data_IF_036175385673
#
_entry.id   IF_036175385673
#
_cell.length_a   1.000
_cell.length_b   1.000
_cell.length_c   1.000
_cell.angle_alpha   90.00
_cell.angle_beta   90.00
_cell.angle_gamma   90.00
#
_symmetry.space_group_name_H-M   'P 1'
#
loop_
_entity.id
_entity.type
_entity.pdbx_description
1 polymer ?
#
# COMPACT_ATOMS: atom_id res chain seq x y z
N UNK A 1 -13.71 -13.86 2.52
CA UNK A 1 -12.66 -13.26 1.68
C UNK A 1 -12.90 -11.97 1.35
N UNK A 2 -12.31 -10.90 1.71
CA UNK A 2 -12.27 -9.70 1.26
C UNK A 2 -11.69 -9.15 -0.15
N UNK A 3 -11.65 -9.93 -0.97
CA UNK A 3 -11.50 -9.92 -2.38
C UNK A 3 -12.10 -9.59 -3.19
N UNK A 4 -12.25 -8.13 -3.91
CA UNK A 4 -13.29 -7.55 -4.65
C UNK A 4 -13.53 -8.62 -6.06
N UNK A 5 -12.01 -8.06 -6.44
CA UNK A 5 -12.06 -8.40 -8.19
C UNK A 5 -10.86 -8.94 -8.68
N UNK A 6 -11.32 -10.15 -9.53
CA UNK A 6 -9.56 -10.36 -10.16
C UNK A 6 -10.01 -10.55 -11.67
N UNK A 7 -9.25 -9.73 -12.29
CA UNK A 7 -8.87 -10.18 -13.83
C UNK A 7 -7.60 -10.44 -14.09
N UNK A 8 -7.78 -11.41 -15.36
CA UNK A 8 -6.60 -12.15 -15.80
C UNK A 8 -6.70 -12.00 -17.41
N UNK A 9 -6.19 -10.97 -18.08
CA UNK A 9 -5.97 -10.99 -19.35
C UNK A 9 -5.31 -11.51 -20.26
N UNK A 10 -3.85 -12.28 -19.45
CA UNK A 10 -2.95 -12.91 -20.11
C UNK A 10 -2.89 -14.00 -19.07
N UNK A 11 -3.14 -15.62 -19.46
CA UNK A 11 -2.95 -16.60 -18.83
C UNK A 11 -1.31 -16.75 -18.75
N UNK A 12 -1.00 -16.54 -19.74
CA UNK A 12 0.72 -16.90 -19.63
C UNK A 12 1.65 -15.37 -19.41
N UNK A 13 0.97 -14.50 -18.63
CA UNK A 13 1.84 -13.43 -18.50
C UNK A 13 1.94 -13.59 -16.55
N UNK A 14 3.09 -13.99 -16.39
CA UNK A 14 4.01 -14.52 -15.16
C UNK A 14 3.88 -13.06 -14.01
N UNK A 15 3.58 -11.67 -14.74
CA UNK A 15 2.77 -10.99 -13.81
C UNK A 15 1.63 -10.56 -13.49
N UNK A 16 1.27 -10.42 -12.02
CA UNK A 16 0.01 -9.76 -11.01
C UNK A 16 0.14 -8.89 -10.50
N UNK A 17 -0.82 -7.86 -10.65
CA UNK A 17 -0.85 -6.67 -9.96
C UNK A 17 -1.86 -6.76 -8.88
N UNK A 18 -1.05 -6.69 -7.34
CA UNK A 18 -2.57 -6.69 -6.38
C UNK A 18 -2.39 -5.24 -6.05
N UNK A 19 -3.42 -4.65 -5.93
CA UNK A 19 -4.32 -3.25 -5.66
C UNK A 19 -4.69 -2.77 -4.36
N UNK A 20 -4.38 -2.38 -3.48
CA UNK A 20 -4.33 -1.75 -2.31
C UNK A 20 -5.10 -0.72 -2.32
N UNK A 21 -6.66 -0.20 -2.35
CA UNK A 21 -7.35 1.42 -2.36
C UNK A 21 -6.91 1.85 -1.36
N UNK A 22 -7.44 3.08 -1.12
CA UNK A 22 -7.33 4.30 0.23
C UNK A 22 -8.43 4.07 0.68
N UNK A 23 -8.15 4.86 2.27
CA UNK A 23 -9.49 4.77 3.00
C UNK A 23 -9.36 3.87 3.68
N UNK A 24 -9.25 3.45 5.09
CA UNK A 24 -9.83 2.37 5.84
C UNK A 24 -10.86 2.09 6.06
N UNK A 25 -12.03 3.62 6.07
CA UNK A 25 -13.06 3.75 6.69
C UNK A 25 -13.81 2.74 5.93
N UNK A 26 -13.94 2.31 4.49
CA UNK A 26 -14.76 2.04 3.64
C UNK A 26 -14.66 0.68 2.84
N UNK A 27 -15.47 0.03 2.60
CA UNK A 27 -15.27 -0.95 1.27
C UNK A 27 -15.81 -0.85 0.04
N UNK A 28 -14.44 -0.71 -0.99
CA UNK A 28 -14.68 -0.59 -2.10
C UNK A 28 -15.69 -2.01 -3.01
N UNK A 29 -16.84 -1.82 -3.12
CA UNK A 29 -17.68 -2.35 -3.60
C UNK A 29 -17.59 -2.43 -5.36
N UNK A 30 -17.54 -1.27 -5.37
CA UNK A 30 -17.53 -1.39 -7.15
C UNK A 30 -16.02 -0.82 -7.63
N UNK A 31 -15.16 -1.61 -8.66
CA UNK A 31 -13.73 -1.22 -9.01
C UNK A 31 -13.68 -0.40 -10.17
N UNK A 32 -14.93 -0.14 -10.45
CA UNK A 32 -14.95 1.40 -11.62
C UNK A 32 -14.80 2.64 -11.11
N UNK A 33 -15.22 2.43 -9.76
CA UNK A 33 -15.44 3.96 -9.12
C UNK A 33 -13.72 4.34 -8.81
N UNK A 34 -12.97 3.39 -8.58
CA UNK A 34 -11.67 3.35 -8.36
C UNK A 34 -10.81 3.98 -9.72
N UNK A 35 -9.66 4.83 -9.74
CA UNK A 35 -9.17 5.50 -10.68
C UNK A 35 -7.78 4.31 -11.01
N UNK A 36 -7.53 3.92 -10.08
CA UNK A 36 -6.11 3.11 -10.76
C UNK A 36 -6.52 1.43 -10.86
N UNK A 37 -7.78 1.32 -10.59
CA UNK A 37 -8.24 -0.22 -10.67
C UNK A 37 -8.87 0.11 -12.30
N UNK A 38 -9.37 1.13 -12.45
CA UNK A 38 -9.84 1.24 -13.80
C UNK A 38 -8.40 1.18 -14.76
N UNK A 39 -7.68 1.83 -14.72
CA UNK A 39 -6.31 1.99 -15.18
C UNK A 39 -6.10 0.79 -15.34
N UNK A 40 -5.37 -0.16 -14.51
CA UNK A 40 -5.04 -1.51 -14.58
C UNK A 40 -5.74 -2.16 -15.54
N UNK A 41 -6.91 -2.12 -15.29
CA UNK A 41 -8.16 -2.66 -16.51
C UNK A 41 -8.02 -1.88 -17.60
N UNK A 42 -8.43 -1.09 -17.85
CA UNK A 42 -7.27 -0.23 -19.64
C UNK A 42 -6.41 -0.54 -20.11
N UNK A 43 -5.18 -0.85 -19.23
CA UNK A 43 -4.11 -1.26 -19.51
C UNK A 43 -3.63 -2.90 -19.81
N UNK A 44 -5.20 -3.07 -19.76
CA UNK A 44 -5.22 -5.24 -19.76
C UNK A 44 -4.40 -5.69 -19.04
N UNK A 45 -3.97 -5.02 -17.45
CA UNK A 45 -2.78 -6.01 -16.73
C UNK A 45 -3.68 -7.06 -15.93
N UNK A 46 -3.18 -8.06 -15.47
CA UNK A 46 -3.65 -9.09 -14.87
C UNK A 46 -3.80 -8.26 -13.24
N UNK A 47 -4.48 -7.79 -12.45
CA UNK A 47 -5.01 -7.43 -11.49
C UNK A 47 -5.91 -8.26 -10.06
N UNK A 48 -5.46 -8.00 -8.76
CA UNK A 48 -6.40 -8.65 -8.09
C UNK A 48 -6.53 -7.14 -7.04
N UNK A 49 -7.57 -6.50 -7.22
CA UNK A 49 -8.08 -5.83 -6.35
C UNK A 49 -8.83 -6.18 -4.73
N UNK A 50 -8.63 -5.77 -3.49
CA UNK A 50 -8.47 -6.33 -2.17
C UNK A 50 -8.91 -5.56 -1.45
N UNK A 51 -10.34 -5.78 -0.59
CA UNK A 51 -10.47 -5.09 0.55
C UNK A 51 -9.99 -5.94 1.66
N UNK A 52 -9.56 -4.97 2.65
CA UNK A 52 -9.00 -5.42 3.97
C UNK A 52 -10.05 -5.28 5.37
N UNK A 53 -9.66 -6.12 6.12
CA UNK A 53 -10.69 -5.99 7.48
C UNK A 53 -11.03 -4.89 7.85
N UNK A 54 -11.91 -3.92 8.21
CA UNK A 54 -12.55 -2.55 9.17
C UNK A 54 -12.34 -3.29 10.51
N UNK A 55 -10.84 -2.85 11.21
CA UNK A 55 -11.42 -3.18 12.85
C UNK A 55 -10.72 -2.17 13.41
N UNK A 56 -11.75 -1.32 13.99
CA UNK A 56 -11.65 0.13 14.76
C UNK A 56 -10.61 -0.20 16.12
N UNK A 57 -9.29 0.71 16.20
CA UNK A 57 -8.29 0.42 17.42
C UNK A 57 -7.47 -0.60 17.12
N UNK A 58 -7.59 -1.55 15.85
CA UNK A 58 -6.35 -2.62 15.46
C UNK A 58 -6.03 -2.43 14.14
N UNK A 59 -6.45 -1.36 13.26
CA UNK A 59 -6.17 -0.95 11.99
C UNK A 59 -4.64 -1.05 11.89
N UNK A 60 -3.84 -1.36 10.75
CA UNK A 60 -2.58 -1.54 10.72
C UNK A 60 -2.40 -2.66 10.77
N UNK A 61 -2.41 -3.62 12.08
CA UNK A 61 -1.99 -4.87 12.41
C UNK A 61 -2.58 -5.56 11.57
N UNK A 62 -4.44 -6.26 12.14
CA UNK A 62 -5.21 -6.54 11.64
C UNK A 62 -5.51 -6.46 9.68
N UNK A 63 -5.06 -5.36 9.25
CA UNK A 63 -5.36 -5.20 7.92
C UNK A 63 -3.82 -6.10 7.16
N UNK A 64 -2.59 -5.62 7.94
CA UNK A 64 -1.59 -6.17 7.09
C UNK A 64 -1.61 -7.62 8.02
N UNK A 65 -1.77 -8.25 8.95
CA UNK A 65 -1.68 -9.95 8.93
C UNK A 65 -2.63 -10.18 7.90
N UNK A 66 -4.09 -9.44 7.71
CA UNK A 66 -4.87 -10.15 7.08
C UNK A 66 -4.32 -10.61 5.40
N UNK A 67 -3.77 -9.26 5.02
CA UNK A 67 -2.86 -9.20 3.20
C UNK A 67 -1.53 -10.31 3.64
N UNK A 68 -0.75 -10.09 4.40
CA UNK A 68 0.29 -11.00 4.29
C UNK A 68 -0.40 -12.82 4.40
N UNK A 69 -1.15 -13.01 4.92
CA UNK A 69 -1.69 -14.77 4.82
C UNK A 69 -2.42 -14.88 3.52
N UNK A 70 -3.11 -13.72 2.57
CA UNK A 70 -3.83 -13.76 1.60
C UNK A 70 -2.18 -14.36 0.05
N UNK A 71 -1.54 -12.41 0.75
CA UNK A 71 -0.08 -12.83 -0.46
C UNK A 71 0.82 -14.22 -0.28
N UNK A 72 0.80 -14.53 0.65
CA UNK A 72 1.79 -16.12 1.16
C UNK A 72 1.04 -17.23 0.43
N UNK A 73 -0.27 -17.14 0.65
CA UNK A 73 -1.08 -18.32 0.24
C UNK A 73 -1.55 -17.89 -1.64
N UNK A 74 -1.46 -17.14 -1.46
CA UNK A 74 -1.13 -16.60 -3.40
C UNK A 74 0.01 -17.01 -4.08
N UNK A 75 1.44 -16.83 -3.55
CA UNK A 75 2.76 -16.57 -4.07
C UNK A 75 2.69 -18.50 -3.73
N UNK A 76 2.47 -19.49 -2.51
CA UNK A 76 2.04 -20.95 -2.29
C UNK A 76 1.69 -21.59 -3.89
N UNK A 77 0.41 -20.63 -4.40
CA UNK A 77 -0.16 -21.70 -5.30
C UNK A 77 0.00 -21.25 -7.03
N UNK A 78 1.07 -20.14 -6.57
CA UNK A 78 1.60 -19.64 -7.84
C UNK A 78 3.16 -18.81 -8.02
N UNK A 79 3.74 -19.98 -7.38
CA UNK A 79 5.23 -19.91 -7.00
C UNK A 79 5.99 -19.20 -7.90
N UNK A 80 5.55 -19.20 -9.63
CA UNK A 80 6.35 -18.62 -10.96
C UNK A 80 5.66 -17.39 -11.39
N UNK A 81 4.59 -16.63 -10.42
CA UNK A 81 4.27 -15.34 -10.48
C UNK A 81 5.30 -14.17 -10.01
N UNK A 82 5.17 -12.86 -10.76
CA UNK A 82 5.84 -11.87 -10.32
C UNK A 82 4.87 -11.02 -9.78
N UNK A 83 4.88 -10.76 -8.64
CA UNK A 83 4.08 -10.10 -7.60
C UNK A 83 4.50 -8.93 -7.89
N UNK A 84 3.48 -7.49 -8.41
CA UNK A 84 3.70 -6.50 -8.02
C UNK A 84 2.73 -5.80 -6.87
N UNK A 85 3.13 -5.41 -5.92
CA UNK A 85 1.96 -4.60 -4.81
C UNK A 85 1.96 -3.21 -5.39
N UNK A 86 0.53 -2.66 -5.54
CA UNK A 86 0.28 -0.98 -5.63
C UNK A 86 -0.43 -0.59 -4.55
N UNK A 87 -0.60 0.74 -4.04
CA UNK A 87 -1.27 0.76 -3.06
C UNK A 87 -1.35 2.20 -2.90
N UNK A 88 -2.72 2.71 -2.99
CA UNK A 88 -2.78 4.13 -2.75
C UNK A 88 -3.63 4.88 -0.94
N UNK A 89 -3.15 5.82 -0.81
CA UNK A 89 -3.40 6.51 0.41
C UNK A 89 -3.20 4.83 1.61
N UNK A 90 -3.91 4.72 2.57
CA UNK A 90 -4.01 4.29 3.34
C UNK A 90 -3.94 2.76 2.92
N UNK A 91 -3.69 2.36 1.51
CA UNK A 91 -3.53 1.26 0.78
C UNK A 91 -2.16 0.89 0.55
N UNK A 92 -1.75 2.03 0.14
CA UNK A 92 -0.32 2.55 -0.25
C UNK A 92 0.73 2.13 1.30
N UNK A 93 0.48 3.26 2.34
CA UNK A 93 0.69 2.38 3.86
C UNK A 93 1.36 0.84 3.92
N UNK A 94 0.11 0.49 3.99
CA UNK A 94 0.14 -0.78 3.92
C UNK A 94 0.78 -1.86 3.03
N UNK A 95 1.12 -1.31 1.67
CA UNK A 95 1.40 -1.72 1.05
C UNK A 95 3.28 -1.78 1.32
N UNK A 96 3.31 -0.51 1.90
CA UNK A 96 5.03 -0.20 1.78
C UNK A 96 5.19 -1.06 3.31
N UNK A 97 4.70 -1.18 4.30
CA UNK A 97 4.96 -2.50 5.18
C UNK A 97 5.62 -4.03 4.63
N UNK A 98 4.99 -4.17 3.44
CA UNK A 98 5.02 -4.96 3.02
C UNK A 98 7.24 -5.32 1.84
N UNK A 99 7.46 -3.88 2.30
CA UNK A 99 8.81 -3.56 1.99
C UNK A 99 10.05 -4.67 2.96
N UNK A 100 9.02 -5.09 3.76
CA UNK A 100 9.74 -5.93 4.57
C UNK A 100 10.15 -7.70 4.27
N UNK A 101 9.21 -7.54 3.31
CA UNK A 101 9.35 -9.19 2.75
C UNK A 101 9.61 -9.34 1.70
N UNK A 102 10.13 -10.82 1.03
CA UNK A 102 10.85 -10.59 -0.24
C UNK A 102 9.71 -11.18 -1.44
N UNK A 103 8.32 -11.00 -0.87
CA UNK A 103 7.34 -12.19 -2.00
C UNK A 103 6.74 -11.07 -2.92
N UNK A 104 7.70 -9.76 -3.08
CA UNK A 104 6.81 -8.50 -3.69
C UNK A 104 8.03 -8.20 -4.67
N UNK A 105 8.02 -8.71 -6.26
CA UNK A 105 9.39 -8.07 -7.10
C UNK A 105 9.28 -6.08 -6.51
N UNK A 106 7.99 -5.20 -6.77
CA UNK A 106 7.95 -4.42 -6.69
C UNK A 106 6.84 -4.19 -5.98
N UNK A 107 7.23 -2.82 -4.89
CA UNK A 107 5.95 -1.94 -4.73
C UNK A 107 5.92 -0.54 -4.66
N UNK A 108 4.82 -0.16 -5.17
CA UNK A 108 4.32 1.40 -5.68
C UNK A 108 3.22 1.58 -4.58
N UNK A 109 3.29 2.92 -4.11
CA UNK A 109 3.14 3.40 -2.88
C UNK A 109 2.36 5.28 -3.18
N UNK A 110 1.21 5.40 -3.68
CA UNK A 110 0.78 6.38 -4.24
C UNK A 110 -0.01 7.35 -2.76
N UNK A 111 0.41 8.43 -2.86
CA UNK A 111 -0.03 9.40 -1.39
C UNK A 111 0.31 8.72 -0.22
N UNK A 112 0.95 7.64 0.20
CA UNK A 112 1.41 7.15 0.92
C UNK A 112 2.07 7.72 2.46
N UNK A 113 1.24 7.85 3.61
CA UNK A 113 1.93 8.16 4.55
C UNK A 113 3.17 6.98 5.30
N UNK A 114 4.17 7.41 5.27
CA UNK A 114 5.37 6.71 5.81
C UNK A 114 5.65 6.53 7.38
N UNK A 115 5.41 7.41 8.08
CA UNK A 115 5.76 7.66 9.71
C UNK A 115 3.79 7.72 9.98
N UNK A 116 3.66 7.25 10.96
CA UNK A 116 2.58 7.06 11.54
C UNK A 116 1.79 8.63 12.65
N UNK A 117 3.74 9.16 13.44
CA UNK A 117 3.69 10.26 14.66
C UNK A 117 3.59 11.37 13.44
N UNK A 118 4.57 11.61 12.22
CA UNK A 118 4.47 12.92 10.98
C UNK A 118 2.75 13.24 10.54
N UNK A 119 2.08 11.56 10.28
CA UNK A 119 0.64 11.73 10.28
C UNK A 119 -0.36 12.44 11.10
N UNK A 120 -0.18 11.76 11.88
CA UNK A 120 -1.02 12.41 12.91
C UNK A 120 -0.66 13.65 13.58
N UNK A 121 0.29 14.48 13.25
CA UNK A 121 0.80 15.48 13.45
C UNK A 121 0.02 17.10 12.73
N UNK A 122 0.92 16.60 11.08
CA UNK A 122 0.84 17.66 10.45
C UNK A 122 -0.11 16.64 8.92
N UNK A 123 -1.21 15.93 8.97
CA UNK A 123 -1.80 15.75 8.11
C UNK A 123 -3.32 16.24 8.29
N UNK A 124 -4.16 16.91 7.28
CA UNK A 124 -5.52 17.68 7.70
C UNK A 124 -6.50 16.56 7.94
N UNK A 125 -6.65 15.57 7.58
CA UNK A 125 -6.97 14.15 7.90
C UNK A 125 -6.96 13.05 8.99
N UNK A 126 -6.25 14.05 10.20
CA UNK A 126 -5.85 13.23 10.71
C UNK A 126 -6.20 12.40 12.18
N UNK A 127 -7.86 12.83 12.41
CA UNK A 127 -8.70 12.65 13.35
C UNK A 127 -8.62 11.28 13.28
N UNK A 128 -9.07 10.21 11.87
CA UNK A 128 -9.15 8.73 12.10
C UNK A 128 -8.50 8.09 12.55
N UNK A 129 -6.68 8.36 12.24
CA UNK A 129 -5.93 7.57 12.71
C UNK A 129 -5.83 7.13 14.32
N UNK A 130 -6.18 7.89 15.08
CA UNK A 130 -6.04 7.84 16.96
C UNK A 130 -7.20 6.36 16.79
N UNK A 131 -8.30 6.87 16.08
CA UNK A 131 -9.41 5.51 16.25
C UNK A 131 -9.67 4.67 15.43
N UNK A 132 -8.81 4.57 14.64
CA UNK A 132 -8.78 3.15 13.34
C UNK A 132 -7.46 2.30 13.46
N UNK A 133 -6.19 3.10 14.19
CA UNK A 133 -4.54 2.67 14.12
C UNK A 133 -4.78 1.87 15.03
N UNK A 134 -3.95 0.94 15.82
CA UNK A 134 -3.13 -0.23 16.70
C UNK A 134 -2.58 1.19 17.23
N UNK A 135 -2.05 1.10 18.15
CA UNK A 135 -0.68 1.87 19.30
C UNK A 135 0.52 1.25 18.82
N UNK A 136 0.16 -0.02 18.37
CA UNK A 136 1.61 -0.92 18.08
C UNK A 136 1.58 -1.23 16.79
N UNK A 137 0.94 -0.43 15.72
CA UNK A 137 0.93 -0.42 14.07
C UNK A 137 2.46 0.57 13.69
N UNK A 138 3.09 -0.60 12.86
CA UNK A 138 4.41 -0.31 12.42
C UNK A 138 4.27 0.59 11.21
N UNK A 139 5.27 1.19 10.85
CA UNK A 139 5.30 1.91 9.69
C UNK A 139 6.88 1.80 8.92
N UNK A 140 6.80 2.33 8.04
CA UNK A 140 8.19 2.34 6.89
C UNK A 140 8.78 2.93 7.37
N UNK A 141 8.93 4.16 7.97
CA UNK A 141 10.06 4.72 8.89
C UNK A 141 10.93 3.68 9.72
N UNK A 142 9.67 2.92 10.72
CA UNK A 142 10.33 2.00 11.26
C UNK A 142 11.64 1.12 10.94
N UNK A 143 10.48 0.46 9.42
CA UNK A 143 11.28 -0.59 8.97
C UNK A 143 12.41 0.26 8.54
N UNK A 144 12.64 1.69 8.05
CA UNK A 144 13.75 2.01 7.67
C UNK A 144 14.83 1.81 8.65
N UNK A 145 14.13 2.66 10.14
CA UNK A 145 14.93 2.99 11.28
C UNK A 145 16.01 1.49 11.29
N UNK A 146 15.15 -0.03 11.34
CA UNK A 146 15.48 -1.12 12.09
C UNK A 146 16.28 -1.90 10.67
N UNK A 147 16.52 -1.34 9.53
CA UNK A 147 17.31 -1.79 8.47
C UNK A 147 16.65 -2.77 7.91
N UNK A 148 15.14 -3.14 7.65
CA UNK A 148 14.28 -4.04 7.21
C UNK A 148 13.56 -3.85 6.00
N UNK A 149 13.80 -3.12 5.47
CA UNK A 149 13.65 -2.72 3.55
C UNK A 149 14.33 -3.52 3.00
N UNK A 150 13.53 -4.60 2.48
CA UNK A 150 14.49 -6.14 1.61
C UNK A 150 13.46 -5.67 -0.37
N UNK A 151 12.48 -5.37 -0.33
CA UNK A 151 11.90 -4.98 -1.41
C UNK A 151 11.75 -3.77 -1.78
N UNK A 152 12.35 -3.65 -3.32
CA UNK A 152 12.12 -2.20 -4.11
C UNK A 152 11.00 -1.59 -3.72
N UNK A 153 10.87 -0.74 -2.90
CA UNK A 153 9.65 0.33 -2.80
C UNK A 153 9.95 1.64 -3.73
N UNK A 154 8.68 2.44 -4.40
CA UNK A 154 8.71 3.56 -5.33
C UNK A 154 7.53 4.10 -4.55
N UNK A 155 7.85 5.25 -3.92
CA UNK A 155 6.77 6.37 -3.41
C UNK A 155 6.31 7.50 -4.85
N UNK A 156 5.14 7.46 -4.69
CA UNK A 156 4.35 8.81 -5.53
C UNK A 156 3.84 9.55 -4.75
N UNK A 157 4.10 11.17 -4.61
CA UNK A 157 3.37 12.15 -4.09
C UNK A 157 2.96 13.33 -4.75
N UNK A 158 1.79 13.93 -4.09
CA UNK A 158 1.85 14.93 -4.62
C UNK A 158 2.44 16.32 -3.63
N UNK A 159 2.97 17.35 -4.31
CA UNK A 159 3.72 18.32 -3.57
C UNK A 159 2.88 19.22 -2.53
N UNK A 160 1.68 19.24 -3.22
CA UNK A 160 0.33 20.12 -2.53
C UNK A 160 -0.70 19.16 -1.34
N UNK A 161 -0.29 18.16 -1.31
CA UNK A 161 -1.38 16.77 -0.68
C UNK A 161 -0.87 17.43 0.61
N UNK A 162 -2.16 17.43 1.60
CA UNK A 162 -2.21 18.28 2.53
C UNK A 162 -3.06 17.08 3.21
N UNK A 163 -3.47 15.76 2.62
CA UNK A 163 -4.19 14.59 3.73
C UNK A 163 -3.02 13.73 3.58
N UNK A 164 -1.67 13.84 2.52
CA UNK A 164 -0.29 12.94 3.11
C UNK A 164 0.59 13.80 2.52
N UNK A 165 1.21 14.46 3.62
CA UNK A 165 1.94 15.73 3.70
C UNK A 165 3.53 15.10 3.23
N UNK A 166 3.93 14.98 2.27
CA UNK A 166 5.57 14.53 1.23
C UNK A 166 6.55 14.92 2.12
N UNK A 167 6.28 15.98 3.09
CA UNK A 167 7.92 16.20 3.89
C UNK A 167 8.18 15.43 4.68
N UNK A 168 7.48 14.18 5.27
CA UNK A 168 7.56 13.02 6.11
C UNK A 168 8.83 12.37 5.21
N UNK A 169 9.11 12.20 3.95
CA UNK A 169 9.86 11.59 3.25
C UNK A 169 11.14 11.91 3.40
N UNK A 170 11.21 13.24 4.02
CA UNK A 170 12.14 13.89 4.15
C UNK A 170 13.05 13.63 5.54
N UNK A 171 12.35 12.82 6.37
CA UNK A 171 12.51 12.34 8.07
C UNK A 171 13.30 10.81 7.46
N UNK A 172 12.79 10.21 6.51
CA UNK A 172 13.59 8.91 6.25
C UNK A 172 14.80 8.89 6.22
N UNK A 173 15.36 7.54 7.24
CA UNK A 173 16.47 7.33 6.60
C UNK A 173 16.95 6.74 5.31
N UNK A 174 18.23 7.45 4.59
CA UNK A 174 18.90 7.02 3.43
C UNK A 174 18.67 5.34 3.12
N UNK A 175 18.41 5.36 2.64
CA UNK A 175 18.38 3.68 1.78
C UNK A 175 18.28 3.95 0.34
N UNK A 176 18.88 2.71 -0.31
CA UNK A 176 18.98 2.63 -1.70
C UNK A 176 17.72 1.65 -2.24
N UNK A 177 16.77 0.91 -1.37
CA UNK A 177 15.93 0.23 -1.91
C UNK A 177 15.04 1.15 -2.07
N UNK A 178 14.46 2.05 -1.53
CA UNK A 178 13.53 3.26 -1.97
C UNK A 178 13.87 4.56 -2.65
N UNK A 179 12.83 4.81 -3.61
CA UNK A 179 12.91 5.97 -4.03
C UNK A 179 11.33 6.86 -3.75
N UNK A 180 11.64 8.02 -4.10
CA UNK A 180 10.65 9.72 -3.94
C UNK A 180 10.52 9.91 -4.64
N UNK A 181 9.45 10.21 -5.45
CA UNK A 181 8.91 11.10 -6.23
C UNK A 181 7.81 11.93 -6.02
N UNK A 182 8.38 13.11 -6.19
CA UNK A 182 7.36 14.29 -5.95
C UNK A 182 6.71 14.99 -6.90
N UNK A 183 5.37 14.95 -6.83
CA UNK A 183 5.19 15.84 -9.00
C UNK A 183 4.59 16.89 -7.93
N UNK A 184 4.86 17.92 -8.76
CA UNK A 184 4.34 19.29 -8.47
C UNK A 184 3.20 19.91 -9.23
N UNK A 185 2.39 20.15 -8.09
CA UNK A 185 1.16 20.26 -7.84
C UNK A 185 -0.16 20.01 -7.76
N UNK A 186 0.11 18.65 -7.59
CA UNK A 186 -0.45 17.77 -6.99
C UNK A 186 -0.63 17.30 -5.22
#
# INVERSE_FOLDING_TARGET
MHKIVEYIFCRDCKKVYFYLHGGPLFTLRNWQEDPFATMLYNEQRNFILLNYPIVYGNGGISDYQFLKEYFWEYKRQNPNTEMVLLGESYGGYLASLFAAEYIFRKIIAISAFTSIAYQELFSSERSWLKDYLSENALDFYTLCRDNKVNTRTIFINGSRDSRVPYQQFLVLPFMKKFKVNILPGF
#
